data_IF_233346058788
#
_entry.id   IF_233346058788
#
_cell.length_a   1.000
_cell.length_b   1.000
_cell.length_c   1.000
_cell.angle_alpha   90.00
_cell.angle_beta   90.00
_cell.angle_gamma   90.00
#
_symmetry.space_group_name_H-M   'P 1'
#
loop_
_entity.id
_entity.type
_entity.pdbx_description
1 polymer ?
#
# COMPACT_ATOMS: atom_id res chain seq x y z
N UNK A 1 1.49 16.64 -7.62
CA UNK A 1 2.03 15.42 -8.55
C UNK A 1 2.92 15.29 -9.89
N UNK A 2 3.99 14.46 -9.16
CA UNK A 2 5.05 14.69 -10.63
C UNK A 2 4.48 14.43 -11.91
N UNK A 3 5.13 15.24 -12.98
CA UNK A 3 5.27 15.84 -14.28
C UNK A 3 5.49 14.29 -15.21
N UNK A 4 5.37 14.15 -16.43
CA UNK A 4 6.00 13.08 -16.99
C UNK A 4 7.62 13.18 -17.12
N UNK A 5 7.92 14.74 -17.53
CA UNK A 5 9.02 14.78 -17.72
C UNK A 5 10.17 14.51 -16.54
N UNK A 6 9.41 14.67 -15.05
CA UNK A 6 9.93 14.31 -13.89
C UNK A 6 10.41 12.82 -13.78
N UNK A 7 9.46 12.22 -14.13
CA UNK A 7 8.84 10.40 -13.94
C UNK A 7 10.03 9.86 -14.84
N UNK A 8 10.63 10.60 -15.96
CA UNK A 8 11.57 9.96 -17.25
C UNK A 8 13.22 10.02 -16.10
N UNK A 9 13.57 11.02 -15.31
CA UNK A 9 14.54 11.41 -14.85
C UNK A 9 15.25 10.00 -13.61
N UNK A 10 13.70 9.64 -13.37
CA UNK A 10 13.45 8.39 -12.05
C UNK A 10 14.12 7.50 -12.97
N UNK A 11 15.45 6.58 -12.74
CA UNK A 11 16.35 5.84 -13.21
C UNK A 11 17.01 5.24 -12.20
N UNK A 12 17.56 3.45 -12.42
CA UNK A 12 18.14 2.50 -11.69
C UNK A 12 19.19 2.02 -12.31
N UNK A 13 20.20 1.98 -12.32
CA UNK A 13 21.58 1.55 -12.82
C UNK A 13 22.34 0.48 -11.81
N UNK A 14 22.32 -0.40 -12.87
CA UNK A 14 22.65 -1.96 -11.83
C UNK A 14 23.31 -2.91 -12.72
N UNK A 15 24.96 -3.06 -12.82
CA UNK A 15 25.04 -3.92 -13.44
C UNK A 15 25.65 -3.43 -14.93
N UNK A 16 25.80 -2.05 -15.15
CA UNK A 16 26.26 -1.17 -16.21
C UNK A 16 24.99 -0.96 -17.10
N UNK A 17 23.80 -1.41 -16.82
CA UNK A 17 23.00 -1.26 -17.23
C UNK A 17 21.73 -0.08 -16.74
N UNK A 18 21.37 1.10 -17.50
CA UNK A 18 20.17 1.76 -16.53
C UNK A 18 18.82 1.37 -17.16
N UNK A 19 17.98 1.09 -16.06
CA UNK A 19 16.51 0.75 -16.31
C UNK A 19 15.68 2.32 -15.98
N UNK A 20 14.65 2.57 -16.59
CA UNK A 20 13.46 3.76 -16.49
C UNK A 20 12.60 3.30 -15.91
N UNK A 21 11.94 4.27 -14.92
CA UNK A 21 10.87 3.60 -14.04
C UNK A 21 9.48 3.56 -15.16
N UNK A 22 9.60 4.59 -15.85
CA UNK A 22 8.24 4.63 -17.12
C UNK A 22 8.15 3.67 -17.89
N UNK A 23 9.17 2.40 -17.52
CA UNK A 23 9.10 1.34 -18.28
C UNK A 23 9.43 -0.21 -17.54
N UNK A 24 9.09 0.37 -16.12
CA UNK A 24 8.88 -0.69 -15.06
C UNK A 24 7.46 -1.06 -15.16
N UNK A 25 7.33 -2.74 -14.51
CA UNK A 25 6.20 -2.84 -13.70
C UNK A 25 5.56 -2.05 -13.03
N UNK A 26 6.59 -1.63 -12.29
CA UNK A 26 5.70 -0.26 -10.80
C UNK A 26 5.22 0.75 -11.38
N UNK A 27 5.99 1.16 -12.79
CA UNK A 27 4.92 2.81 -13.09
C UNK A 27 3.70 2.11 -14.09
N UNK A 28 3.69 0.46 -14.70
CA UNK A 28 2.65 -0.41 -15.15
C UNK A 28 1.09 -0.44 -13.84
N UNK A 29 2.03 -0.72 -12.91
CA UNK A 29 0.97 -1.17 -11.72
C UNK A 29 0.33 0.13 -11.09
N UNK A 30 1.30 1.38 -11.05
CA UNK A 30 0.49 2.74 -11.00
C UNK A 30 -0.68 3.25 -11.98
N UNK A 31 -0.07 2.88 -13.56
CA UNK A 31 -1.41 3.77 -13.94
C UNK A 31 -2.38 2.51 -14.25
N UNK A 32 -2.30 1.26 -13.68
CA UNK A 32 -3.65 0.62 -13.66
C UNK A 32 -4.32 1.23 -12.49
N UNK A 33 -4.01 1.47 -11.06
CA UNK A 33 -4.15 1.55 -10.54
C UNK A 33 -4.75 3.00 -10.91
N UNK A 34 -4.16 3.75 -11.06
CA UNK A 34 -4.94 5.62 -11.56
C UNK A 34 -6.03 4.98 -12.58
N UNK A 35 -5.86 4.27 -13.37
CA UNK A 35 -7.17 3.79 -14.41
C UNK A 35 -8.17 3.53 -13.80
N UNK A 36 -7.81 2.26 -13.39
CA UNK A 36 -8.68 1.33 -12.69
C UNK A 36 -9.79 1.77 -11.60
N UNK A 37 -8.91 2.44 -10.66
CA UNK A 37 -9.35 2.73 -8.78
C UNK A 37 -9.64 4.30 -8.97
N UNK A 38 -8.52 4.88 -9.20
CA UNK A 38 -8.38 6.73 -9.10
C UNK A 38 -9.53 7.17 -10.22
N UNK A 39 -9.50 7.15 -11.25
CA UNK A 39 -10.22 7.61 -12.36
C UNK A 39 -11.63 7.01 -13.02
N UNK A 40 -11.64 5.75 -12.18
CA UNK A 40 -12.92 4.95 -12.90
C UNK A 40 -14.00 5.11 -12.21
N UNK A 41 -15.12 5.47 -12.80
CA UNK A 41 -16.76 6.34 -12.10
C UNK A 41 -17.67 5.05 -11.62
N UNK A 42 -16.78 3.79 -11.83
CA UNK A 42 -17.63 2.16 -11.04
C UNK A 42 -17.18 1.94 -9.66
N UNK A 43 -15.92 2.94 -9.16
CA UNK A 43 -15.79 2.43 -7.75
C UNK A 43 -16.55 3.23 -6.42
N UNK A 44 -16.46 2.11 -5.18
CA UNK A 44 -17.05 2.82 -3.93
C UNK A 44 -17.61 4.31 -3.78
N UNK A 45 -19.16 4.43 -3.68
CA UNK A 45 -19.33 6.16 -3.69
C UNK A 45 -18.47 7.18 -2.95
N UNK A 46 -17.62 6.38 -1.40
CA UNK A 46 -16.33 6.82 -1.17
C UNK A 46 -15.45 7.71 -1.68
N UNK A 47 -14.79 7.16 -2.61
CA UNK A 47 -13.60 8.01 -3.71
C UNK A 47 -14.35 8.76 -4.51
N UNK A 48 -15.41 8.41 -5.34
CA UNK A 48 -16.11 9.23 -6.06
C UNK A 48 -16.03 10.87 -4.82
N UNK A 49 -17.10 10.92 -3.51
CA UNK A 49 -17.03 11.43 -2.62
C UNK A 49 -15.63 12.09 -2.64
N UNK A 50 -14.60 11.32 -1.87
CA UNK A 50 -13.41 12.62 -1.87
C UNK A 50 -13.04 13.30 -3.01
N UNK A 51 -13.16 12.21 -4.27
CA UNK A 51 -12.45 13.22 -5.56
C UNK A 51 -13.50 14.07 -5.64
N UNK A 52 -14.29 14.66 -5.41
CA UNK A 52 -15.35 15.31 -5.70
C UNK A 52 -15.76 16.74 -4.25
N UNK A 53 -15.61 15.94 -3.61
CA UNK A 53 -15.82 17.18 -1.85
C UNK A 53 -14.62 17.24 -1.45
N UNK A 54 -13.33 16.54 -1.58
CA UNK A 54 -11.97 17.10 -0.74
C UNK A 54 -10.89 16.82 -1.86
N UNK A 55 -11.16 17.16 -3.05
CA UNK A 55 -9.85 17.13 -4.22
C UNK A 55 -8.28 17.14 -3.81
N UNK A 56 -7.83 18.14 -3.11
CA UNK A 56 -6.77 18.05 -2.09
C UNK A 56 -6.22 17.12 -1.81
N UNK A 57 -6.65 16.23 -0.38
CA UNK A 57 -7.08 15.11 -0.12
C UNK A 57 -6.93 13.94 -0.88
N UNK A 58 -7.43 13.70 -2.17
CA UNK A 58 -7.52 12.66 -3.48
C UNK A 58 -6.39 12.96 -4.08
N UNK A 59 -5.83 13.89 -4.17
CA UNK A 59 -4.45 14.34 -4.93
C UNK A 59 -3.26 13.88 -4.15
N UNK A 60 -3.30 14.48 -2.68
CA UNK A 60 -2.26 14.13 -1.89
C UNK A 60 -2.42 11.90 -1.55
N UNK A 61 -3.12 11.56 -1.82
CA UNK A 61 -3.65 10.39 -1.75
C UNK A 61 -2.86 9.73 -2.86
N UNK A 62 -3.21 10.09 -4.54
CA UNK A 62 -2.61 9.96 -5.62
C UNK A 62 -0.92 9.60 -5.33
N UNK A 63 -0.29 11.30 -4.84
CA UNK A 63 0.91 11.14 -5.23
C UNK A 63 1.74 10.36 -3.95
N UNK A 64 1.19 10.04 -2.70
CA UNK A 64 1.99 8.78 -2.06
C UNK A 64 2.05 7.74 -2.96
N UNK A 65 0.64 7.18 -3.65
CA UNK A 65 1.11 6.34 -4.22
C UNK A 65 2.15 6.02 -4.95
N UNK A 66 1.86 6.73 -5.72
CA UNK A 66 3.10 7.29 -6.76
C UNK A 66 4.22 7.09 -6.39
N UNK A 67 4.79 7.75 -5.31
CA UNK A 67 5.92 7.74 -4.45
C UNK A 67 6.22 6.34 -3.95
N UNK A 68 5.10 5.31 -3.97
CA UNK A 68 5.33 4.51 -2.91
C UNK A 68 5.51 3.26 -4.22
N UNK A 69 5.46 3.57 -5.49
CA UNK A 69 5.85 2.77 -6.66
C UNK A 69 7.19 2.99 -7.26
N UNK A 70 7.82 4.39 -7.19
CA UNK A 70 9.12 5.07 -6.96
C UNK A 70 9.76 4.40 -6.35
N UNK A 71 9.77 4.63 -5.13
CA UNK A 71 10.76 3.98 -4.19
C UNK A 71 10.52 2.29 -4.26
N UNK A 72 9.54 1.53 -4.06
CA UNK A 72 9.75 0.44 -4.72
C UNK A 72 10.84 0.01 -5.69
N UNK A 73 10.52 0.75 -6.76
CA UNK A 73 11.53 0.99 -8.01
C UNK A 73 12.74 1.14 -7.58
N UNK A 74 13.06 1.69 -7.17
CA UNK A 74 14.67 2.51 -6.67
C UNK A 74 15.41 1.54 -5.71
N UNK A 75 14.71 0.91 -4.80
CA UNK A 75 15.00 -0.02 -3.36
C UNK A 75 14.95 -1.18 -4.31
N UNK A 76 14.48 -1.74 -5.33
CA UNK A 76 14.24 -3.25 -5.87
C UNK A 76 13.58 -4.19 -5.16
N UNK A 77 12.60 -3.53 -4.33
CA UNK A 77 11.71 -4.15 -3.84
C UNK A 77 11.03 -5.44 -4.57
N UNK A 78 11.06 -6.62 -3.98
CA UNK A 78 10.31 -7.89 -4.82
C UNK A 78 8.59 -7.34 -5.03
N UNK A 79 7.93 -7.86 -5.72
CA UNK A 79 6.47 -7.67 -6.31
C UNK A 79 5.68 -7.67 -4.93
N UNK A 80 5.76 -8.70 -4.00
CA UNK A 80 5.23 -8.87 -2.54
C UNK A 80 5.30 -7.55 -2.00
N UNK A 81 6.02 -6.82 -1.48
CA UNK A 81 6.78 -5.79 -0.74
C UNK A 81 6.60 -4.49 -1.41
N UNK A 82 7.11 -4.48 -2.80
CA UNK A 82 5.98 -3.32 -3.28
C UNK A 82 4.86 -3.85 -3.37
N UNK A 83 3.98 -4.81 -3.12
CA UNK A 83 2.09 -4.70 -3.09
C UNK A 83 1.91 -4.07 -1.97
N UNK A 84 3.11 -4.75 -0.50
CA UNK A 84 2.63 -4.38 0.55
C UNK A 84 2.75 -2.85 0.92
N UNK A 85 3.91 -2.44 0.43
CA UNK A 85 4.22 -0.80 0.46
C UNK A 85 3.03 0.15 0.01
N UNK A 86 2.58 -0.33 -0.72
CA UNK A 86 1.50 0.39 -1.59
C UNK A 86 0.17 0.43 -1.31
N UNK A 87 -0.14 -0.82 -1.07
CA UNK A 87 -1.37 -0.54 -0.16
C UNK A 87 -1.47 -0.40 1.30
N UNK A 88 -0.39 -0.43 2.19
CA UNK A 88 -0.32 0.26 3.54
C UNK A 88 -0.41 1.97 2.85
N UNK A 89 0.45 2.79 1.69
CA UNK A 89 0.36 3.96 1.71
C UNK A 89 -1.01 4.31 1.34
N UNK A 90 -1.61 3.33 0.35
CA UNK A 90 -2.86 3.44 0.17
C UNK A 90 -4.20 4.07 1.24
N UNK A 91 -4.19 2.83 2.26
CA UNK A 91 -4.48 2.83 2.98
C UNK A 91 -4.54 3.47 4.40
N UNK A 92 -3.42 4.01 4.21
CA UNK A 92 -3.09 5.30 5.28
C UNK A 92 -3.99 6.46 4.94
N UNK A 93 -3.57 6.72 3.42
CA UNK A 93 -4.34 7.79 2.78
C UNK A 93 -6.02 8.20 3.18
N UNK A 94 -6.15 6.99 3.16
CA UNK A 94 -8.08 6.82 3.68
C UNK A 94 -8.75 6.75 5.01
N UNK A 95 -7.86 7.18 5.77
CA UNK A 95 -8.25 7.22 7.14
C UNK A 95 -8.57 8.82 7.65
N UNK A 96 -9.44 9.21 7.16
CA UNK A 96 -10.54 10.16 8.01
C UNK A 96 -10.59 10.38 9.10
N UNK A 97 -10.08 10.67 10.18
CA UNK A 97 -10.60 11.24 11.77
C UNK A 97 -10.92 9.97 12.33
N UNK A 98 -10.75 8.77 12.41
CA UNK A 98 -11.26 7.58 13.08
C UNK A 98 -10.41 6.63 13.08
N UNK A 99 -8.59 6.78 12.60
CA UNK A 99 -7.58 5.93 12.72
C UNK A 99 -7.80 4.28 13.68
N UNK A 100 -8.54 4.95 14.66
CA UNK A 100 -8.85 4.27 15.62
C UNK A 100 -9.70 2.95 15.40
N UNK A 101 -10.79 3.46 14.55
CA UNK A 101 -12.03 2.23 14.17
C UNK A 101 -11.90 2.03 12.85
N UNK A 102 -11.23 2.61 11.66
CA UNK A 102 -10.43 1.56 10.87
C UNK A 102 -9.56 0.34 11.05
N UNK A 103 -8.88 1.04 12.26
CA UNK A 103 -7.66 0.24 13.25
C UNK A 103 -8.40 -0.95 13.69
N UNK A 104 -9.21 -1.01 14.47
CA UNK A 104 -10.58 -1.69 15.23
C UNK A 104 -11.25 -2.39 13.99
N UNK A 105 -11.28 -1.90 13.14
CA UNK A 105 -12.27 -3.05 11.80
C UNK A 105 -11.35 -3.68 11.19
N UNK A 106 -9.99 -3.15 11.03
CA UNK A 106 -8.94 -4.48 10.78
C UNK A 106 -8.50 -5.20 11.54
N UNK A 107 -8.30 -4.96 12.78
CA UNK A 107 -8.28 -5.72 14.17
C UNK A 107 -9.27 -6.77 14.07
N UNK A 108 -10.55 -6.37 14.39
CA UNK A 108 -11.26 -7.66 14.21
C UNK A 108 -11.88 -8.44 12.96
N UNK A 109 -11.45 -7.60 12.12
CA UNK A 109 -11.09 -8.36 11.18
C UNK A 109 -9.85 -9.81 11.23
N UNK A 110 -8.86 -9.39 11.50
CA UNK A 110 -7.55 -10.42 11.68
C UNK A 110 -7.97 -11.07 12.38
N UNK A 111 -8.54 -10.80 13.76
CA UNK A 111 -8.93 -11.23 14.97
C UNK A 111 -10.23 -12.22 14.63
N UNK A 112 -11.04 -12.24 14.22
CA UNK A 112 -11.88 -13.13 13.29
C UNK A 112 -12.18 -13.80 12.24
N UNK A 113 -10.36 -13.20 11.80
CA UNK A 113 -10.16 -14.38 10.94
C UNK A 113 -9.23 -15.45 10.80
N UNK A 114 -9.18 -15.17 11.83
CA UNK A 114 -8.26 -16.75 12.75
C UNK A 114 -9.41 -17.91 12.98
N UNK A 115 -10.46 -17.73 12.76
CA UNK A 115 -11.98 -18.80 13.16
C UNK A 115 -12.65 -19.08 11.64
N UNK A 116 -12.71 -18.49 10.87
CA UNK A 116 -13.35 -19.29 9.61
C UNK A 116 -12.43 -19.00 8.43
N UNK A 117 -12.75 -20.08 7.95
CA UNK A 117 -12.12 -21.35 6.65
C UNK A 117 -12.49 -20.60 5.21
N UNK A 118 -13.14 -19.07 5.17
CA UNK A 118 -13.68 -18.71 3.91
C UNK A 118 -13.20 -17.56 3.74
N UNK A 119 -11.92 -16.74 2.75
CA UNK A 119 -11.96 -15.90 2.67
C UNK A 119 -12.68 -15.05 1.58
N UNK A 120 -12.38 -13.44 2.23
CA UNK A 120 -12.55 -12.63 1.65
C UNK A 120 -14.19 -11.71 1.51
N UNK A 121 -15.10 -12.12 2.82
CA UNK A 121 -16.68 -11.14 2.30
C UNK A 121 -16.60 -10.18 3.32
N UNK A 122 -15.99 -9.77 4.60
CA UNK A 122 -16.03 -8.48 5.10
C UNK A 122 -14.84 -7.24 4.50
N UNK A 123 -13.69 -7.72 3.46
CA UNK A 123 -13.07 -7.24 2.90
C UNK A 123 -13.20 -6.81 1.49
N UNK A 124 -14.57 -7.56 1.35
CA UNK A 124 -14.79 -7.79 -0.08
C UNK A 124 -16.27 -6.06 0.06
N UNK A 125 -16.51 -5.41 0.84
CA UNK A 125 -17.20 -3.93 0.25
C UNK A 125 -16.57 -2.81 0.26
N UNK A 126 -15.33 -2.77 0.81
CA UNK A 126 -14.65 -1.42 0.61
C UNK A 126 -13.04 -2.02 -0.02
N UNK A 127 -12.67 -2.95 -0.15
CA UNK A 127 -11.58 -3.50 -1.01
C UNK A 127 -12.37 -4.76 -2.15
N UNK A 128 -13.67 -5.03 -2.54
CA UNK A 128 -13.44 -6.43 -3.53
C UNK A 128 -13.17 -5.70 -4.48
N UNK A 129 -13.34 -4.62 -5.17
CA UNK A 129 -12.74 -4.40 -6.36
C UNK A 129 -11.64 -3.54 -6.21
N UNK A 130 -10.77 -3.31 -5.12
CA UNK A 130 -9.38 -2.79 -5.10
C UNK A 130 -9.06 -3.93 -5.04
N UNK A 131 -9.35 -5.40 -4.70
CA UNK A 131 -8.84 -6.61 -4.66
C UNK A 131 -8.97 -7.37 -5.80
N UNK A 132 -9.94 -6.87 -6.75
CA UNK A 132 -10.10 -7.22 -7.95
C UNK A 132 -8.91 -6.81 -9.19
N UNK A 133 -9.05 -5.67 -9.02
CA UNK A 133 -8.05 -4.69 -10.19
C UNK A 133 -6.76 -5.48 -9.72
N UNK A 134 -6.41 -5.54 -7.88
CA UNK A 134 -5.13 -5.92 -7.27
C UNK A 134 -4.89 -7.40 -7.95
N UNK A 135 -5.95 -8.31 -7.85
CA UNK A 135 -5.76 -9.85 -7.99
C UNK A 135 -5.48 -9.61 -9.48
N UNK A 136 -6.20 -8.82 -10.22
CA UNK A 136 -5.78 -9.08 -11.85
C UNK A 136 -4.45 -8.47 -11.67
N UNK A 137 -3.93 -7.73 -11.28
CA UNK A 137 -2.54 -7.04 -11.64
C UNK A 137 -1.46 -7.56 -11.17
N UNK A 138 -1.55 -8.10 -9.60
CA UNK A 138 -0.18 -8.13 -8.59
C UNK A 138 -0.41 -10.07 -8.23
N UNK A 139 0.87 -10.09 -8.05
CA UNK A 139 1.10 -11.70 -7.30
C UNK A 139 0.38 -11.65 -6.12
N UNK A 140 0.32 -13.55 -6.36
CA UNK A 140 -0.83 -14.07 -5.45
C UNK A 140 -0.27 -13.57 -3.97
N UNK A 141 -1.47 -12.60 -3.17
CA UNK A 141 -0.81 -12.29 -1.74
C UNK A 141 -1.22 -13.16 -0.82
N UNK A 142 -0.30 -13.29 0.29
CA UNK A 142 -0.51 -14.30 1.06
C UNK A 142 -1.08 -13.78 2.62
N UNK A 143 -1.44 -14.58 3.54
CA UNK A 143 -1.86 -13.84 4.57
C UNK A 143 -0.85 -13.20 5.43
N UNK A 144 0.47 -13.59 5.15
CA UNK A 144 1.91 -12.88 5.77
C UNK A 144 1.80 -11.31 5.23
N UNK A 145 1.50 -11.35 4.29
CA UNK A 145 1.75 -9.63 3.46
C UNK A 145 0.45 -9.07 3.69
N UNK A 146 -0.61 -9.58 3.76
CA UNK A 146 -2.11 -8.95 4.91
C UNK A 146 -1.48 -8.72 6.18
N UNK A 147 -0.97 -9.44 6.78
CA UNK A 147 -0.38 -9.25 8.49
C UNK A 147 0.65 -8.18 8.64
N UNK A 148 1.56 -8.32 7.39
CA UNK A 148 2.29 -7.21 7.53
C UNK A 148 2.05 -5.60 6.90
N UNK A 149 1.29 -5.51 6.20
CA UNK A 149 0.26 -4.44 5.88
C UNK A 149 0.01 -3.18 7.05
N UNK A 150 -1.22 -4.56 8.38
CA UNK A 150 -1.44 -4.26 9.10
C UNK A 150 -0.75 -4.12 9.94
N UNK A 151 0.33 -4.68 10.29
CA UNK A 151 1.67 -3.56 11.09
C UNK A 151 2.26 -2.49 11.04
N UNK A 152 2.17 -2.12 9.31
CA UNK A 152 2.84 -1.21 8.87
C UNK A 152 2.15 0.30 9.43
N UNK A 153 0.64 0.00 9.08
CA UNK A 153 -0.37 0.88 9.47
C UNK A 153 -0.33 1.16 11.27
N UNK A 154 -0.53 0.34 11.95
CA UNK A 154 -0.78 0.02 12.98
C UNK A 154 1.25 0.56 13.81
N UNK A 155 2.02 0.61 13.17
CA UNK A 155 3.45 0.74 13.68
C UNK A 155 4.27 3.09 12.95
N UNK A 156 3.34 3.34 12.05
CA UNK A 156 3.40 4.39 11.26
C UNK A 156 3.71 5.44 12.20
N UNK A 157 2.55 6.28 13.36
CA UNK A 157 2.87 6.91 14.13
C UNK A 157 3.00 6.19 15.87
N UNK A 158 3.57 5.29 16.23
CA UNK A 158 3.59 4.85 18.02
C UNK A 158 5.10 5.52 18.13
N UNK A 159 5.29 5.46 19.37
CA UNK A 159 6.77 5.58 19.62
C UNK A 159 7.52 4.51 19.41
N UNK A 160 8.82 4.78 19.61
CA UNK A 160 10.20 3.73 19.19
C UNK A 160 9.74 2.79 20.21
N UNK A 161 9.78 2.98 21.32
CA UNK A 161 9.62 1.68 22.25
C UNK A 161 8.38 0.76 22.24
N UNK A 162 7.53 0.93 21.35
CA UNK A 162 6.43 0.48 21.26
C UNK A 162 6.54 -0.55 20.28
N UNK A 163 7.11 0.19 19.07
CA UNK A 163 7.83 -0.64 18.12
C UNK A 163 8.81 -1.57 18.34
N UNK A 164 9.66 -1.08 19.21
CA UNK A 164 10.69 -2.14 19.75
C UNK A 164 10.04 -3.30 20.22
N UNK A 165 8.83 -2.79 21.08
CA UNK A 165 8.29 -4.29 21.90
C UNK A 165 7.56 -5.37 20.73
N UNK A 166 7.07 -4.56 19.73
CA UNK A 166 6.04 -5.42 18.90
C UNK A 166 6.85 -5.99 17.62
N UNK A 167 8.51 -5.51 17.38
CA UNK A 167 9.37 -6.61 16.60
C UNK A 167 10.10 -7.21 17.46
N UNK A 168 10.05 -7.11 18.61
CA UNK A 168 10.80 -8.32 19.58
C UNK A 168 10.21 -9.95 19.16
N UNK A 169 8.62 -9.87 19.55
CA UNK A 169 8.02 -10.79 19.57
C UNK A 169 7.96 -11.64 17.83
N UNK A 170 8.71 -10.86 16.99
CA UNK A 170 8.37 -11.88 15.72
C UNK A 170 9.66 -12.19 15.75
N UNK A 171 10.16 -13.12 14.35
CA UNK A 171 11.01 -14.18 13.94
C UNK A 171 11.76 -13.48 13.42
N UNK A 172 13.03 -13.51 13.03
CA UNK A 172 13.94 -12.74 12.50
C UNK A 172 13.70 -12.48 10.82
N UNK A 173 13.20 -13.01 10.05
CA UNK A 173 13.17 -12.75 8.76
C UNK A 173 11.69 -11.58 8.94
N UNK A 174 10.77 -12.04 9.35
CA UNK A 174 9.69 -11.36 9.72
C UNK A 174 10.12 -9.81 9.88
N UNK A 175 10.26 -9.48 11.12
CA UNK A 175 11.06 -8.82 11.95
C UNK A 175 12.10 -7.86 10.61
N UNK A 176 13.06 -8.55 10.19
CA UNK A 176 14.17 -7.47 9.16
C UNK A 176 13.05 -6.78 7.88
N UNK A 177 12.36 -7.60 7.47
CA UNK A 177 11.12 -7.55 6.33
C UNK A 177 10.39 -5.87 6.96
N UNK A 178 9.96 -6.58 8.42
CA UNK A 178 8.72 -5.24 8.96
C UNK A 178 9.54 -4.22 9.27
N UNK A 179 11.09 -4.19 9.34
CA UNK A 179 12.02 -3.10 9.92
C UNK A 179 12.52 -2.44 9.01
N UNK A 180 12.77 -3.04 7.72
CA UNK A 180 12.54 -2.48 6.17
C UNK A 180 11.15 -1.51 5.43
N UNK A 181 10.53 -2.57 5.42
CA UNK A 181 8.88 -1.60 4.74
C UNK A 181 8.70 -0.54 5.77
N UNK A 182 8.95 -0.94 7.24
CA UNK A 182 8.58 0.55 7.54
C UNK A 182 9.02 1.76 7.45
N UNK A 183 10.57 1.12 7.79
CA UNK A 183 11.57 2.29 6.91
C UNK A 183 10.90 3.15 5.97
N UNK A 184 10.57 2.58 4.82
CA UNK A 184 9.93 3.24 3.96
C UNK A 184 8.95 3.62 3.79
N UNK A 185 7.79 3.60 4.33
CA UNK A 185 6.94 3.40 4.65
C UNK A 185 6.62 4.73 5.33
N UNK A 186 7.22 4.90 6.40
CA UNK A 186 7.59 6.42 7.11
C UNK A 186 8.16 7.73 6.40
N UNK A 187 8.57 7.03 5.35
CA UNK A 187 9.33 8.06 4.67
C UNK A 187 8.70 8.42 3.40
N UNK A 188 7.21 8.27 3.33
CA UNK A 188 6.24 7.80 2.37
C UNK A 188 4.92 9.11 2.58
#
# INVERSE_FOLDING_TARGET
MKTTNELKEIRLTKQEKTYSYLNSYHYNWFKAIDLNLLNSDGFTNYFLRIKKNEPAVFEEIQEKVLNATITAFQQELAETDSFVLLTATWANGLLPEKAIAAMQDFNHYLTNYTLQKDPLIGINQMNADFNQVLMQHLPKVRRQDLRLIYRLLSLKDVSVEEQQKELAVLNEPTRNRTITLLSLFKNL
#
